data_IF_013426593979
#
_entry.id   IF_013426593979
#
_cell.length_a   1.000
_cell.length_b   1.000
_cell.length_c   1.000
_cell.angle_alpha   90.00
_cell.angle_beta   90.00
_cell.angle_gamma   90.00
#
_symmetry.space_group_name_H-M   'P 1'
#
loop_
_entity.id
_entity.type
_entity.pdbx_description
1 polymer ?
#
# COMPACT_ATOMS: atom_id res chain seq x y z
N UNK A 1 14.88 69.53 -25.43
CA UNK A 1 15.33 69.25 -24.18
C UNK A 1 14.19 67.72 -23.86
N UNK A 2 14.45 66.55 -24.14
CA UNK A 2 13.00 65.44 -24.23
C UNK A 2 13.31 64.42 -23.12
N UNK A 3 12.91 64.96 -22.00
CA UNK A 3 12.43 63.61 -20.66
C UNK A 3 12.05 62.52 -21.43
N UNK A 4 12.69 61.15 -21.57
CA UNK A 4 12.22 59.98 -21.55
C UNK A 4 11.26 59.30 -20.22
N UNK A 5 10.46 59.54 -19.90
CA UNK A 5 9.94 58.72 -19.16
C UNK A 5 10.24 57.32 -19.15
N UNK A 6 10.61 56.77 -18.49
CA UNK A 6 11.13 54.48 -17.95
C UNK A 6 9.85 54.43 -16.75
N UNK A 7 9.15 53.53 -17.82
CA UNK A 7 8.20 52.93 -16.85
C UNK A 7 8.61 51.29 -16.44
N UNK A 8 8.74 51.33 -15.14
CA UNK A 8 9.14 50.09 -14.52
C UNK A 8 7.91 48.88 -14.53
N UNK A 9 8.23 48.35 -15.79
CA UNK A 9 6.73 46.82 -15.87
C UNK A 9 7.72 45.86 -14.43
N UNK A 10 7.08 46.41 -13.34
CA UNK A 10 6.48 45.11 -12.27
C UNK A 10 6.13 43.62 -12.96
N UNK A 11 7.10 42.61 -12.87
CA UNK A 11 7.02 41.41 -13.88
C UNK A 11 6.90 40.58 -12.16
N UNK A 12 5.10 40.27 -11.90
CA UNK A 12 4.83 39.32 -10.79
C UNK A 12 4.90 38.32 -11.08
N UNK A 13 6.53 37.82 -10.46
CA UNK A 13 6.54 36.12 -10.42
C UNK A 13 5.56 35.74 -9.69
N UNK A 14 4.51 35.23 -10.06
CA UNK A 14 3.64 34.51 -9.24
C UNK A 14 4.09 32.78 -9.48
N UNK A 15 4.82 32.56 -8.08
CA UNK A 15 5.54 31.56 -7.93
C UNK A 15 4.64 30.24 -7.54
N UNK A 16 3.83 29.63 -8.58
CA UNK A 16 3.45 28.79 -8.11
C UNK A 16 3.71 27.60 -7.59
N UNK A 17 3.59 27.23 -6.05
CA UNK A 17 4.23 26.51 -5.37
C UNK A 17 2.96 25.58 -5.68
N UNK A 18 3.57 24.56 -6.93
CA UNK A 18 2.88 22.83 -6.93
C UNK A 18 3.55 22.28 -6.05
N UNK A 19 2.76 22.07 -4.36
CA UNK A 19 2.61 20.78 -3.59
C UNK A 19 2.80 19.92 -4.58
N UNK A 20 4.17 19.49 -4.57
CA UNK A 20 4.23 18.37 -4.95
C UNK A 20 3.75 17.01 -4.32
N UNK A 21 2.08 16.34 -4.75
CA UNK A 21 1.72 15.18 -3.43
C UNK A 21 2.88 14.31 -3.37
N UNK A 22 2.75 14.69 -1.37
CA UNK A 22 4.22 13.50 -1.53
C UNK A 22 3.65 12.01 -1.66
N UNK A 23 4.59 11.25 -3.15
CA UNK A 23 4.00 10.05 -3.35
C UNK A 23 4.41 9.38 -2.27
N UNK A 24 3.05 8.74 -1.55
CA UNK A 24 3.33 7.36 -0.22
C UNK A 24 3.54 6.44 -1.28
N UNK A 25 4.22 5.88 -1.64
CA UNK A 25 4.46 4.66 -1.92
C UNK A 25 3.14 3.50 -1.75
N UNK A 26 2.82 3.86 -3.07
CA UNK A 26 1.18 2.53 -3.09
C UNK A 26 1.49 0.96 -2.65
N UNK A 27 0.65 0.42 -2.39
CA UNK A 27 0.92 -0.60 -2.17
C UNK A 27 -0.37 -1.16 -3.55
N UNK A 28 -0.71 -0.77 -4.75
CA UNK A 28 -1.65 -1.22 -5.42
C UNK A 28 -1.04 -1.09 -6.72
N UNK A 29 -0.88 -2.16 -7.41
CA UNK A 29 -0.29 -2.11 -9.14
C UNK A 29 -1.01 -1.27 -9.64
N UNK A 30 -0.66 -0.16 -10.53
CA UNK A 30 -1.98 0.47 -11.69
C UNK A 30 -1.40 0.18 -12.17
N UNK A 31 -2.33 1.01 -13.70
CA UNK A 31 -1.99 0.91 -15.17
C UNK A 31 -0.56 1.33 -15.42
N UNK A 32 -0.43 3.00 -14.93
CA UNK A 32 1.02 2.80 -15.14
C UNK A 32 2.39 2.35 -14.97
N UNK A 33 2.05 1.41 -13.24
CA UNK A 33 2.82 1.01 -13.14
C UNK A 33 3.30 -0.56 -14.06
N UNK A 34 1.93 -1.34 -14.63
CA UNK A 34 2.24 -2.09 -15.73
C UNK A 34 3.01 -1.64 -16.26
N UNK A 35 2.28 -0.50 -17.59
CA UNK A 35 3.30 0.16 -18.55
C UNK A 35 4.84 0.48 -18.15
N UNK A 36 4.77 0.79 -17.32
CA UNK A 36 6.50 0.89 -16.88
C UNK A 36 6.86 -0.33 -16.94
N UNK A 37 6.33 -1.24 -16.39
CA UNK A 37 7.10 -3.26 -16.07
C UNK A 37 7.23 -3.66 -17.66
N UNK A 38 6.17 -3.30 -18.40
CA UNK A 38 5.92 -3.86 -19.90
C UNK A 38 7.15 -2.82 -20.86
N UNK A 39 7.24 -1.82 -21.21
CA UNK A 39 8.41 -0.37 -21.16
C UNK A 39 9.39 -1.10 -20.85
N UNK A 40 10.70 -1.26 -19.51
CA UNK A 40 11.43 -2.17 -18.96
C UNK A 40 11.67 -3.79 -19.26
N UNK A 41 10.58 -4.10 -19.79
CA UNK A 41 11.27 -6.01 -20.54
C UNK A 41 11.16 -5.00 -21.94
N UNK A 42 10.50 -4.51 -22.34
CA UNK A 42 10.98 -4.29 -24.09
C UNK A 42 12.29 -3.56 -24.27
N UNK A 43 12.73 -2.35 -23.35
CA UNK A 43 14.25 -1.69 -23.51
C UNK A 43 14.99 -2.66 -23.00
N UNK A 44 14.87 -3.65 -22.74
CA UNK A 44 15.90 -4.98 -21.61
C UNK A 44 17.56 -5.05 -22.71
N UNK A 45 17.11 -5.01 -23.33
CA UNK A 45 18.60 -5.08 -24.27
C UNK A 45 19.36 -3.28 -24.68
N UNK A 46 18.56 -2.51 -24.31
CA UNK A 46 18.94 -1.13 -24.28
C UNK A 46 19.22 -0.39 -22.87
N UNK A 47 18.76 -1.08 -21.96
CA UNK A 47 19.23 -0.66 -20.74
C UNK A 47 20.75 -0.55 -20.59
N UNK A 48 21.26 -0.01 -20.14
CA UNK A 48 22.59 0.27 -19.33
C UNK A 48 22.97 -0.71 -18.61
N UNK A 49 24.20 -1.24 -18.39
CA UNK A 49 24.73 -2.10 -17.61
C UNK A 49 24.85 -1.32 -16.42
N UNK A 50 25.14 -0.41 -15.98
CA UNK A 50 25.34 0.05 -14.91
C UNK A 50 23.93 1.19 -14.16
N UNK A 51 23.94 -0.19 -12.92
CA UNK A 51 22.62 0.87 -12.12
C UNK A 51 22.90 1.46 -11.48
N UNK A 52 21.85 2.29 -10.90
CA UNK A 52 21.96 3.99 -10.30
C UNK A 52 22.22 3.41 -9.07
N UNK A 53 23.38 4.54 -8.67
CA UNK A 53 23.96 4.46 -7.40
C UNK A 53 23.20 4.48 -6.05
N UNK A 54 23.49 3.57 -5.43
CA UNK A 54 23.01 3.38 -4.20
C UNK A 54 21.56 2.73 -4.18
N UNK A 55 21.23 2.47 -5.13
CA UNK A 55 19.74 1.81 -5.31
C UNK A 55 19.57 0.54 -5.02
N UNK A 56 19.17 -0.06 -3.58
CA UNK A 56 18.50 -0.99 -3.19
C UNK A 56 16.83 -1.64 -3.26
N UNK A 57 16.96 -2.68 -4.23
CA UNK A 57 16.28 -3.74 -4.79
C UNK A 57 16.08 -4.67 -3.72
N UNK A 58 14.71 -4.83 -2.84
CA UNK A 58 14.28 -6.38 -2.02
C UNK A 58 13.33 -7.12 -2.48
N UNK A 59 13.82 -8.23 -2.80
CA UNK A 59 12.86 -9.05 -3.65
C UNK A 59 12.01 -10.29 -3.18
N UNK A 60 11.43 -10.81 -3.06
CA UNK A 60 10.23 -11.61 -2.36
C UNK A 60 11.11 -12.86 -1.74
N UNK A 61 11.07 -12.93 -0.47
CA UNK A 61 11.50 -14.52 0.45
C UNK A 61 10.87 -15.38 -0.23
N UNK A 62 11.55 -16.75 -0.94
CA UNK A 62 10.96 -17.95 -0.97
C UNK A 62 11.16 -18.71 0.46
N UNK A 63 9.29 -19.33 -0.05
CA UNK A 63 9.29 -20.32 1.15
C UNK A 63 9.09 -21.73 1.17
N UNK A 64 10.22 -22.03 1.53
CA UNK A 64 11.16 -23.73 1.72
C UNK A 64 9.83 -24.24 2.71
N UNK A 65 9.63 -23.79 3.65
CA UNK A 65 9.10 -24.77 4.98
C UNK A 65 7.87 -25.47 4.66
N UNK A 66 7.56 -25.93 2.93
CA UNK A 66 6.28 -26.47 2.82
C UNK A 66 4.63 -26.44 3.26
N UNK A 67 4.66 -25.51 4.10
CA UNK A 67 3.65 -24.77 4.83
C UNK A 67 2.92 -23.98 4.20
N UNK A 68 1.74 -23.75 3.43
CA UNK A 68 1.24 -22.46 2.55
C UNK A 68 0.58 -21.82 3.46
N UNK A 69 0.48 -21.77 4.97
CA UNK A 69 0.06 -20.51 5.48
C UNK A 69 1.05 -19.86 5.96
N UNK A 70 2.70 -20.03 5.39
CA UNK A 70 3.91 -19.19 5.47
C UNK A 70 3.79 -18.49 4.26
N UNK A 71 3.10 -18.67 3.18
CA UNK A 71 3.44 -17.83 1.87
C UNK A 71 3.26 -16.61 2.18
N UNK A 72 2.08 -15.81 2.76
CA UNK A 72 2.24 -14.40 2.91
C UNK A 72 3.28 -13.94 3.58
N UNK A 73 4.17 -14.42 4.30
CA UNK A 73 5.49 -14.10 4.66
C UNK A 73 5.90 -13.92 3.80
N UNK A 74 6.11 -14.24 2.40
CA UNK A 74 7.17 -14.27 0.66
C UNK A 74 7.26 -12.84 0.79
N UNK A 75 6.45 -11.90 0.38
CA UNK A 75 5.87 -10.95 0.67
C UNK A 75 5.94 -10.01 1.83
N UNK A 76 5.51 -10.30 2.39
CA UNK A 76 5.90 -9.54 3.85
C UNK A 76 6.75 -8.66 4.40
N UNK A 77 7.76 -10.29 4.52
CA UNK A 77 9.18 -9.72 4.42
C UNK A 77 10.08 -8.57 3.83
N UNK A 78 9.71 -8.90 2.59
CA UNK A 78 10.09 -7.54 1.40
C UNK A 78 9.60 -6.07 1.91
N UNK A 79 8.23 -6.50 2.33
CA UNK A 79 7.10 -5.38 2.34
C UNK A 79 7.87 -4.40 3.46
N UNK A 80 8.19 -5.32 5.07
CA UNK A 80 8.81 -4.79 5.86
C UNK A 80 9.99 -3.91 6.11
N UNK A 81 11.13 -4.92 5.45
CA UNK A 81 12.47 -4.11 4.51
C UNK A 81 12.03 -2.90 4.28
N UNK A 82 11.53 -2.79 3.20
CA UNK A 82 11.33 -1.86 2.05
C UNK A 82 10.96 -0.40 2.76
N UNK A 83 9.60 -1.09 3.68
CA UNK A 83 9.11 0.38 4.68
C UNK A 83 10.75 0.98 5.31
N UNK A 84 10.81 0.37 5.91
CA UNK A 84 11.58 0.43 7.10
C UNK A 84 13.10 1.14 6.19
N UNK A 85 13.90 0.48 5.00
CA UNK A 85 14.81 1.04 4.65
C UNK A 85 14.60 2.28 3.56
N UNK A 86 13.59 2.65 3.33
CA UNK A 86 12.85 3.62 2.59
C UNK A 86 12.89 5.10 3.74
N UNK A 87 13.50 4.70 4.63
CA UNK A 87 13.25 5.91 5.84
C UNK A 87 14.88 6.35 5.93
N UNK A 88 15.83 5.42 5.19
CA UNK A 88 17.07 6.01 5.47
C UNK A 88 17.36 6.48 3.97
N UNK A 89 17.91 7.77 4.29
CA UNK A 89 18.19 8.76 2.96
C UNK A 89 19.51 8.24 1.86
N UNK A 90 20.47 8.08 2.77
CA UNK A 90 21.52 7.56 1.74
C UNK A 90 21.30 6.57 0.72
N UNK A 91 19.93 5.30 0.57
CA UNK A 91 19.85 4.75 -0.35
C UNK A 91 18.50 5.08 -1.02
N UNK A 92 18.52 5.16 -1.82
CA UNK A 92 16.85 4.45 -3.06
C UNK A 92 16.47 3.22 -2.94
N UNK A 93 15.76 2.54 -2.18
CA UNK A 93 14.63 1.79 -1.85
C UNK A 93 13.82 1.39 -3.49
N UNK A 94 14.07 0.73 -4.11
CA UNK A 94 12.84 0.27 -5.21
C UNK A 94 11.63 0.02 -4.62
N UNK A 95 10.41 0.51 -5.22
CA UNK A 95 9.21 0.35 -4.41
C UNK A 95 8.76 -1.01 -4.58
N UNK A 96 8.00 -1.83 -3.86
CA UNK A 96 7.33 -2.97 -3.94
C UNK A 96 6.68 -2.86 -5.06
N UNK A 97 5.56 -1.95 -5.26
CA UNK A 97 5.12 -2.25 -6.64
C UNK A 97 5.15 -2.21 -8.00
N UNK A 98 6.85 -1.64 -7.65
CA UNK A 98 7.57 -2.04 -9.20
C UNK A 98 8.20 -3.31 -9.39
N UNK A 99 8.54 -4.11 -7.99
CA UNK A 99 8.57 -5.36 -8.38
C UNK A 99 7.54 -6.28 -8.42
N UNK A 100 6.20 -6.46 -8.23
CA UNK A 100 5.31 -6.99 -8.33
C UNK A 100 4.52 -6.81 -9.78
N UNK A 101 5.07 -5.06 -10.37
CA UNK A 101 4.13 -5.43 -11.54
C UNK A 101 5.11 -6.23 -12.27
N UNK A 102 6.91 -6.35 -12.40
CA UNK A 102 7.55 -6.50 -12.79
C UNK A 102 7.41 -8.41 -12.94
N UNK A 103 7.22 -8.51 -11.47
CA UNK A 103 6.78 -10.03 -11.37
C UNK A 103 5.75 -10.67 -12.12
N UNK A 104 4.29 -9.84 -12.64
CA UNK A 104 3.27 -10.27 -13.19
C UNK A 104 3.83 -10.13 -14.31
N UNK A 105 4.52 -9.27 -15.20
CA UNK A 105 4.71 -8.92 -17.02
C UNK A 105 5.85 -10.63 -17.13
N UNK A 106 6.30 -10.61 -15.85
CA UNK A 106 7.18 -11.88 -16.81
C UNK A 106 6.71 -13.28 -16.15
N UNK A 107 5.24 -13.69 -15.80
CA UNK A 107 4.82 -14.80 -15.50
C UNK A 107 5.17 -15.44 -14.45
N UNK A 108 6.11 -14.60 -13.42
CA UNK A 108 6.97 -15.11 -12.34
C UNK A 108 6.12 -14.97 -10.82
N UNK A 109 6.04 -16.11 -10.12
CA UNK A 109 4.96 -16.24 -8.94
C UNK A 109 6.21 -15.55 -7.94
N UNK A 110 5.72 -15.13 -6.51
CA UNK A 110 6.36 -14.39 -5.69
C UNK A 110 7.78 -15.56 -5.71
N UNK A 111 8.19 -16.25 -5.86
CA UNK A 111 9.09 -17.05 -5.38
C UNK A 111 10.15 -17.18 -7.05
N UNK A 112 9.66 -16.60 -8.28
CA UNK A 112 10.07 -16.76 -9.45
C UNK A 112 11.45 -15.86 -9.52
N UNK A 113 11.15 -14.29 -8.96
CA UNK A 113 12.40 -13.67 -8.78
C UNK A 113 13.38 -14.10 -8.27
N UNK A 114 13.82 -15.00 -7.25
CA UNK A 114 14.59 -14.97 -6.96
C UNK A 114 15.47 -16.77 -7.03
N UNK A 115 15.26 -17.15 -8.48
CA UNK A 115 15.60 -18.21 -8.94
C UNK A 115 16.98 -18.34 -9.55
N UNK A 116 18.04 -18.83 -9.19
CA UNK A 116 19.51 -18.89 -8.88
C UNK A 116 19.94 -18.50 -10.80
N UNK A 117 20.47 -17.05 -10.75
CA UNK A 117 20.92 -16.60 -12.01
C UNK A 117 19.83 -16.11 -12.87
N UNK A 118 18.82 -15.50 -12.09
CA UNK A 118 17.51 -14.07 -12.35
C UNK A 118 18.08 -13.50 -11.80
N UNK A 119 18.76 -13.22 -11.26
CA UNK A 119 19.00 -11.80 -10.32
C UNK A 119 19.73 -10.65 -10.36
N UNK A 120 20.93 -11.40 -11.91
CA UNK A 120 21.50 -10.09 -12.20
C UNK A 120 20.26 -9.30 -13.39
N UNK A 121 19.25 -10.34 -14.25
CA UNK A 121 18.79 -9.14 -15.04
C UNK A 121 17.65 -8.90 -13.90
N UNK A 122 16.90 -9.19 -13.47
CA UNK A 122 15.90 -8.54 -12.07
C UNK A 122 16.41 -7.03 -11.60
N UNK A 123 17.86 -7.22 -11.30
CA UNK A 123 18.71 -5.78 -10.84
C UNK A 123 18.56 -5.06 -12.05
N UNK A 124 19.16 -5.66 -12.95
CA UNK A 124 19.09 -4.44 -14.46
C UNK A 124 17.71 -3.95 -14.84
N UNK A 125 16.67 -4.51 -14.62
CA UNK A 125 15.58 -4.14 -14.61
C UNK A 125 14.85 -3.47 -13.92
N UNK A 126 14.95 -3.33 -12.84
CA UNK A 126 15.15 -2.32 -11.63
C UNK A 126 15.78 -1.11 -10.94
N UNK A 127 17.23 -1.56 -12.55
CA UNK A 127 18.07 -0.38 -12.05
C UNK A 127 18.93 -0.45 -10.86
N UNK A 128 18.49 -1.73 -10.21
CA UNK A 128 19.37 -1.51 -8.63
C UNK A 128 20.40 -2.02 -8.71
N UNK A 129 21.42 -0.96 -7.92
CA UNK A 129 22.74 -1.38 -7.45
C UNK A 129 22.72 -2.50 -6.66
N UNK A 130 22.15 -2.42 -5.63
CA UNK A 130 22.29 -3.62 -5.09
C UNK A 130 20.77 -4.99 -4.42
N UNK A 131 20.97 -5.73 -4.82
CA UNK A 131 19.65 -6.42 -4.73
C UNK A 131 19.51 -7.71 -3.22
N UNK A 132 18.64 -7.77 -2.95
CA UNK A 132 18.63 -8.94 -1.99
C UNK A 132 17.14 -9.66 -1.70
N UNK A 133 17.57 -10.78 -1.38
CA UNK A 133 16.33 -11.69 -1.62
C UNK A 133 16.62 -13.05 -0.70
N UNK A 134 15.98 -13.71 -0.37
CA UNK A 134 15.90 -15.14 0.37
C UNK A 134 15.31 -16.27 0.51
N UNK A 135 15.15 -17.01 1.58
CA UNK A 135 14.18 -18.25 1.85
C UNK A 135 13.73 -18.25 3.41
N UNK A 136 12.61 -18.70 3.44
CA UNK A 136 11.75 -18.85 4.72
C UNK A 136 11.84 -20.37 4.97
N UNK A 137 11.94 -20.56 5.92
CA UNK A 137 12.27 -22.18 6.27
C UNK A 137 12.33 -22.21 7.78
N UNK A 138 11.19 -24.01 8.66
CA UNK A 138 10.72 -23.87 9.53
C UNK A 138 9.31 -24.46 9.48
N UNK A 139 8.67 -24.29 10.50
CA UNK A 139 7.37 -24.35 10.72
C UNK A 139 6.89 -23.02 11.95
N UNK A 140 5.26 -22.87 11.46
CA UNK A 140 4.36 -21.73 12.59
C UNK A 140 4.72 -22.54 14.31
N UNK A 141 4.68 -23.25 14.40
CA UNK A 141 5.09 -24.13 15.74
C UNK A 141 6.68 -24.64 16.30
N UNK A 142 6.85 -24.25 15.47
CA UNK A 142 8.79 -24.64 15.38
C UNK A 142 9.40 -23.13 15.19
N UNK A 143 10.80 -22.98 15.48
CA UNK A 143 12.11 -21.82 14.58
C UNK A 143 11.87 -21.35 13.07
N UNK A 144 11.29 -20.51 13.18
CA UNK A 144 11.50 -20.14 11.56
C UNK A 144 12.69 -19.35 11.50
N UNK A 145 13.60 -19.91 9.95
CA UNK A 145 14.55 -19.29 10.02
C UNK A 145 14.56 -18.49 8.36
N UNK A 146 14.98 -17.44 8.27
CA UNK A 146 15.33 -16.54 7.19
C UNK A 146 16.47 -15.99 7.28
N UNK A 147 16.85 -16.70 5.97
CA UNK A 147 18.25 -16.21 5.01
C UNK A 147 18.02 -15.50 4.18
N UNK A 148 19.10 -14.73 4.39
CA UNK A 148 18.90 -13.93 2.37
C UNK A 148 20.47 -13.54 2.04
N UNK A 149 20.13 -13.19 0.99
CA UNK A 149 21.54 -13.11 0.03
C UNK A 149 21.56 -11.44 -0.09
N UNK A 150 22.70 -10.59 0.20
CA UNK A 150 22.56 -9.68 -0.68
C UNK A 150 23.96 -9.85 -2.05
N UNK A 151 23.49 -9.07 -2.65
CA UNK A 151 24.17 -9.32 -4.10
C UNK A 151 24.43 -7.39 -4.53
N UNK A 152 25.55 -7.46 -5.25
CA UNK A 152 25.96 -6.09 -5.72
C UNK A 152 25.45 -6.62 -7.53
N UNK A 153 24.82 -6.12 -7.93
CA UNK A 153 23.87 -6.35 -9.22
C UNK A 153 24.94 -6.55 -10.51
N UNK A 154 25.59 -5.79 -10.48
CA UNK A 154 26.82 -5.46 -11.92
C UNK A 154 27.91 -6.60 -12.27
N UNK A 155 28.24 -7.07 -11.08
CA UNK A 155 29.36 -7.75 -10.80
C UNK A 155 28.56 -9.34 -10.32
N UNK A 156 27.49 -9.66 -10.03
CA UNK A 156 26.50 -10.73 -9.58
C UNK A 156 27.39 -10.92 -8.11
N UNK A 157 28.40 -10.77 -7.28
CA UNK A 157 29.10 -11.01 -6.38
C UNK A 157 28.26 -10.61 -5.07
N UNK A 158 28.47 -11.96 -4.53
CA UNK A 158 27.45 -11.87 -2.76
C UNK A 158 28.51 -10.90 -2.04
N UNK A 159 27.78 -10.19 -1.48
CA UNK A 159 28.01 -9.23 -0.43
C UNK A 159 28.34 -9.65 0.76
N UNK A 160 27.08 -10.35 0.87
CA UNK A 160 27.36 -11.67 2.44
C UNK A 160 25.76 -11.79 2.62
N UNK A 161 25.57 -12.28 3.39
CA UNK A 161 24.76 -13.68 3.77
C UNK A 161 23.60 -13.35 5.03
N UNK A 162 23.07 -12.46 5.47
CA UNK A 162 22.80 -12.54 6.69
C UNK A 162 21.11 -13.78 7.08
N UNK A 163 21.23 -13.87 8.31
CA UNK A 163 20.42 -14.86 8.31
C UNK A 163 19.97 -14.58 10.09
N UNK A 164 18.43 -15.17 10.48
CA UNK A 164 18.20 -14.83 11.50
C UNK A 164 17.21 -15.71 11.48
N UNK A 165 16.77 -16.17 12.90
CA UNK A 165 16.01 -17.60 13.35
C UNK A 165 14.82 -17.08 14.67
N UNK A 166 14.22 -17.41 15.25
CA UNK A 166 13.27 -17.24 16.09
C UNK A 166 11.94 -17.83 15.86
N UNK A 167 11.06 -17.61 16.96
CA UNK A 167 9.14 -18.31 16.70
C UNK A 167 8.86 -17.10 15.44
N UNK A 168 7.50 -17.19 15.27
CA UNK A 168 7.10 -16.87 14.43
C UNK A 168 6.32 -15.37 14.73
N UNK A 169 6.15 -15.61 16.30
CA UNK A 169 5.70 -14.19 17.22
C UNK A 169 6.87 -12.70 17.43
N UNK A 170 8.00 -13.51 16.96
CA UNK A 170 9.64 -12.97 17.08
C UNK A 170 9.56 -12.15 15.42
N UNK A 171 8.53 -11.95 14.75
CA UNK A 171 9.07 -12.34 13.29
C UNK A 171 9.52 -10.99 13.08
N UNK A 172 9.02 -9.38 13.58
CA UNK A 172 9.22 -7.71 13.61
C UNK A 172 10.88 -8.28 14.60
N UNK A 173 11.56 -9.11 15.02
CA UNK A 173 13.12 -9.22 15.50
C UNK A 173 13.63 -9.59 14.46
N UNK A 174 13.19 -11.08 13.77
CA UNK A 174 13.99 -11.63 12.58
C UNK A 174 14.18 -10.40 11.51
N UNK A 175 12.95 -9.80 11.28
CA UNK A 175 13.23 -8.58 10.25
C UNK A 175 14.57 -7.62 10.37
N UNK A 176 14.35 -7.15 12.08
CA UNK A 176 15.49 -6.04 11.85
C UNK A 176 16.87 -6.77 12.21
N UNK A 177 17.06 -8.07 12.17
CA UNK A 177 18.46 -8.72 12.53
C UNK A 177 18.96 -8.83 11.12
N UNK A 178 17.91 -8.48 10.17
CA UNK A 178 18.35 -8.47 8.43
C UNK A 178 18.40 -7.16 8.10
N UNK A 179 17.78 -6.08 8.74
CA UNK A 179 18.23 -5.13 8.31
C UNK A 179 19.21 -4.70 8.69
N UNK A 180 19.49 -4.26 10.34
CA UNK A 180 20.57 -3.82 9.97
C UNK A 180 22.16 -4.86 9.37
N UNK A 181 22.09 -6.42 9.65
CA UNK A 181 22.98 -6.48 9.01
C UNK A 181 23.27 -5.95 7.47
N UNK A 182 21.76 -5.81 6.69
CA UNK A 182 22.09 -4.74 5.26
C UNK A 182 22.67 -3.67 5.61
N UNK A 183 22.74 -2.80 6.20
CA UNK A 183 22.97 -1.64 6.90
C UNK A 183 24.20 -1.38 7.16
N UNK A 184 24.78 -2.43 7.88
CA UNK A 184 26.35 -2.85 8.22
C UNK A 184 27.03 -3.05 7.04
N UNK A 185 26.82 -4.32 5.88
CA UNK A 185 27.33 -4.66 4.86
C UNK A 185 27.24 -3.87 3.84
N UNK A 186 26.26 -2.96 3.59
CA UNK A 186 26.26 -1.74 2.76
C UNK A 186 26.90 -0.67 3.02
N UNK A 187 27.62 -0.62 4.51
CA UNK A 187 28.19 0.47 5.07
C UNK A 187 27.26 1.94 4.98
N UNK A 188 25.58 1.88 4.75
CA UNK A 188 25.10 2.74 4.66
C UNK A 188 25.05 3.98 5.77
N UNK A 189 24.79 5.24 5.63
CA UNK A 189 25.04 6.09 7.04
C UNK A 189 23.83 6.84 6.94
N UNK A 190 23.35 6.30 8.34
CA UNK A 190 22.27 6.39 8.99
C UNK A 190 21.99 7.39 9.96
N UNK A 191 21.52 8.39 9.76
CA UNK A 191 21.19 9.39 10.85
C UNK A 191 20.92 8.91 12.36
N UNK A 192 20.80 9.86 13.07
CA UNK A 192 19.74 9.56 14.22
C UNK A 192 18.45 9.59 14.82
N UNK A 193 17.88 10.13 14.02
CA UNK A 193 16.84 10.18 13.22
C UNK A 193 15.91 9.24 12.84
N UNK A 194 16.95 8.55 12.00
CA UNK A 194 16.74 7.60 10.79
C UNK A 194 16.48 6.10 11.63
N UNK A 195 17.86 5.99 12.04
CA UNK A 195 17.89 4.98 13.39
C UNK A 195 16.64 4.87 14.64
N UNK A 196 15.92 5.78 14.99
CA UNK A 196 14.67 6.00 16.03
C UNK A 196 13.92 5.30 15.50
N UNK A 197 13.25 5.66 13.91
CA UNK A 197 12.48 5.27 13.36
C UNK A 197 12.80 3.78 12.81
N UNK A 198 14.06 3.36 12.66
CA UNK A 198 14.43 2.04 11.93
C UNK A 198 14.16 0.92 13.30
N UNK A 199 14.61 1.14 14.90
CA UNK A 199 14.48 0.68 15.80
C UNK A 199 12.64 0.25 16.22
N UNK A 200 12.25 1.06 15.45
CA UNK A 200 10.49 1.23 15.60
C UNK A 200 10.21 -0.12 15.07
N UNK A 201 9.41 -1.09 15.47
CA UNK A 201 8.60 -2.20 14.61
C UNK A 201 6.93 -1.49 13.95
N UNK A 202 6.89 -2.39 12.79
CA UNK A 202 5.73 -2.15 11.90
C UNK A 202 4.55 -2.58 13.27
N UNK A 203 4.67 -3.56 13.81
CA UNK A 203 3.82 -4.23 14.56
C UNK A 203 4.80 -5.18 15.37
N UNK A 204 4.61 -5.31 16.81
CA UNK A 204 4.84 -6.49 17.65
C UNK A 204 3.46 -7.45 17.69
N UNK A 205 2.51 -7.26 17.32
CA UNK A 205 1.92 -8.21 17.17
C UNK A 205 1.75 -9.58 16.04
N UNK A 206 1.93 -10.31 16.03
CA UNK A 206 2.08 -11.59 14.67
C UNK A 206 1.14 -11.71 14.02
N UNK A 207 0.08 -11.68 14.90
CA UNK A 207 -1.74 -11.24 14.38
C UNK A 207 -1.93 -10.32 13.05
N UNK A 208 -1.75 -9.03 13.48
CA UNK A 208 -1.65 -7.98 12.95
C UNK A 208 -0.46 -8.38 11.77
N UNK A 209 0.23 -8.44 11.77
CA UNK A 209 1.31 -8.73 10.81
C UNK A 209 0.96 -9.79 9.28
N UNK A 210 0.54 -11.12 10.11
CA UNK A 210 0.38 -12.13 9.00
C UNK A 210 -1.70 -11.62 8.75
N UNK A 211 -2.25 -10.90 8.95
CA UNK A 211 -3.24 -10.19 8.45
C UNK A 211 -2.81 -9.05 7.40
N UNK A 212 -2.42 -8.39 7.73
CA UNK A 212 -1.33 -7.13 6.59
C UNK A 212 -0.87 -8.16 5.70
N UNK A 213 0.24 -9.14 5.67
CA UNK A 213 0.33 -9.57 5.15
C UNK A 213 -0.60 -10.52 3.85
N UNK A 214 -1.52 -11.11 4.37
CA UNK A 214 -2.47 -11.68 3.98
C UNK A 214 -3.24 -10.66 2.83
N UNK A 215 -3.61 -9.41 3.42
CA UNK A 215 -4.61 -8.05 2.38
C UNK A 215 -3.35 -7.56 1.62
N UNK A 216 -2.19 -8.05 1.52
CA UNK A 216 -1.38 -7.28 0.50
C UNK A 216 -1.25 -8.36 -0.51
N UNK A 217 -1.56 -9.69 -0.20
CA UNK A 217 -1.36 -10.46 -1.47
C UNK A 217 -2.36 -11.13 -1.98
N UNK A 218 -4.00 -10.86 -1.26
CA UNK A 218 -5.13 -10.56 -1.86
C UNK A 218 -5.14 -9.34 -3.04
N UNK A 219 -4.26 -8.01 -2.15
CA UNK A 219 -4.58 -6.91 -3.12
C UNK A 219 -3.98 -7.11 -4.26
N UNK A 220 -2.76 -8.10 -4.35
CA UNK A 220 -1.86 -8.25 -5.38
C UNK A 220 -2.16 -9.45 -6.65
N UNK A 221 -3.73 -9.79 -5.68
CA UNK A 221 -4.10 -11.16 -6.35
C UNK A 221 -5.47 -10.31 -7.43
N UNK A 222 -6.06 -9.59 -7.30
CA UNK A 222 -6.90 -8.64 -7.54
C UNK A 222 -8.13 -8.77 -6.63
N UNK A 223 -8.06 -9.44 -5.78
CA UNK A 223 -9.01 -9.62 -4.47
C UNK A 223 -9.68 -8.63 -3.41
N UNK A 224 -10.17 -7.53 -4.13
CA UNK A 224 -10.02 -6.10 -3.15
C UNK A 224 -10.52 -6.16 -2.28
N UNK A 225 -11.50 -6.64 -2.07
CA UNK A 225 -12.84 -6.80 -0.91
C UNK A 225 -11.96 -8.37 0.14
N UNK A 226 -11.47 -9.22 -0.43
CA UNK A 226 -10.30 -10.11 0.89
C UNK A 226 -9.54 -9.15 1.24
N UNK A 227 -8.73 -8.42 0.49
CA UNK A 227 -7.93 -7.39 0.92
C UNK A 227 -8.18 -6.40 2.24
N UNK A 228 -9.31 -5.75 1.46
CA UNK A 228 -9.91 -5.08 2.86
C UNK A 228 -9.85 -5.69 3.67
N UNK A 229 -10.96 -6.83 4.11
CA UNK A 229 -11.44 -7.76 5.07
C UNK A 229 -9.81 -7.50 6.17
N UNK A 230 -9.03 -8.34 5.10
CA UNK A 230 -8.00 -8.37 5.92
C UNK A 230 -6.81 -7.29 6.54
N UNK A 231 -6.97 -5.78 5.68
CA UNK A 231 -6.55 -4.94 6.17
C UNK A 231 -7.32 -4.18 7.39
N UNK A 232 -8.08 -4.21 7.75
CA UNK A 232 -9.63 -3.87 8.84
C UNK A 232 -9.21 -5.05 9.58
N UNK A 233 -8.67 -6.61 9.74
CA UNK A 233 -8.37 -7.43 11.06
C UNK A 233 -7.34 -6.80 10.97
N UNK A 234 -5.93 -6.60 10.22
CA UNK A 234 -4.76 -6.15 10.69
C UNK A 234 -5.02 -4.96 11.97
N UNK A 235 -5.95 -3.73 11.63
CA UNK A 235 -6.04 -2.50 12.04
C UNK A 235 -7.17 -3.12 13.31
N UNK A 236 -7.50 -3.85 13.75
CA UNK A 236 -8.71 -4.03 15.15
C UNK A 236 -7.77 -4.96 15.59
N UNK A 237 -6.74 -5.50 15.33
CA UNK A 237 -5.28 -6.61 15.87
C UNK A 237 -4.40 -5.79 16.51
N UNK A 238 -3.88 -4.75 15.77
CA UNK A 238 -3.29 -3.05 15.99
C UNK A 238 -3.33 -2.21 15.43
N UNK A 239 -3.92 -1.08 15.71
CA UNK A 239 -4.49 0.25 15.55
C UNK A 239 -3.01 0.93 14.86
N UNK A 240 -2.02 0.64 15.48
CA UNK A 240 -0.77 1.54 15.04
C UNK A 240 0.36 0.96 14.01
N UNK A 241 0.02 -0.14 13.74
CA UNK A 241 0.50 -0.81 12.47
C UNK A 241 0.44 -0.30 11.39
N UNK A 242 2.00 -0.34 10.22
CA UNK A 242 2.53 0.30 9.47
C UNK A 242 1.50 -0.33 8.23
N UNK A 243 1.76 0.52 7.58
CA UNK A 243 0.74 0.74 5.86
C UNK A 243 -0.54 0.17 6.22
N UNK A 244 -1.28 -1.14 6.89
CA UNK A 244 -2.62 -1.38 6.60
C UNK A 244 -3.42 -0.32 6.54
N UNK A 245 -3.19 0.49 7.12
CA UNK A 245 -4.58 1.99 7.35
C UNK A 245 -4.22 2.72 5.59
N UNK A 246 -3.06 2.68 4.88
CA UNK A 246 -2.89 3.63 4.22
C UNK A 246 -2.96 2.74 2.98
N UNK A 247 -2.79 1.35 3.01
CA UNK A 247 -3.46 -0.02 1.88
C UNK A 247 -5.09 0.00 1.53
N UNK A 248 -5.29 0.11 3.40
CA UNK A 248 -7.27 0.20 3.01
C UNK A 248 -7.52 1.44 2.53
N UNK A 249 -6.90 2.53 2.42
CA UNK A 249 -7.18 4.29 2.02
C UNK A 249 -7.00 4.20 0.78
N UNK A 250 -5.64 3.58 0.34
CA UNK A 250 -5.54 3.37 -1.41
C UNK A 250 -6.59 2.52 -2.02
N UNK A 251 -7.03 1.72 -1.54
CA UNK A 251 -8.27 0.50 -2.57
C UNK A 251 -9.49 1.70 -2.20
N UNK A 252 -9.51 2.35 -1.47
CA UNK A 252 -10.95 2.88 -1.49
C UNK A 252 -10.79 4.39 -2.10
N UNK A 253 -9.81 5.08 -2.24
CA UNK A 253 -9.16 6.16 -3.18
C UNK A 253 -9.26 5.64 -4.83
N UNK A 254 -8.77 4.32 -5.28
CA UNK A 254 -8.99 4.00 -6.50
C UNK A 254 -10.16 3.30 -6.83
N UNK A 255 -11.26 3.59 -5.59
CA UNK A 255 -12.70 2.96 -5.68
C UNK A 255 -12.62 1.30 -6.14
N UNK A 256 -11.66 0.95 -5.83
CA UNK A 256 -11.75 -0.60 -5.57
C UNK A 256 -12.57 -1.85 -4.81
N UNK A 257 -12.87 -0.75 -3.64
CA UNK A 257 -13.63 -1.73 -2.71
C UNK A 257 -15.02 -0.58 -2.75
N UNK A 258 -16.30 -1.29 -2.11
CA UNK A 258 -16.96 -0.50 -1.83
C UNK A 258 -17.09 -0.50 -0.60
N UNK A 259 -17.05 1.33 -0.37
CA UNK A 259 -17.30 1.78 1.13
C UNK A 259 -18.41 1.82 1.81
N UNK A 260 -19.08 0.72 2.58
CA UNK A 260 -20.22 0.78 3.53
C UNK A 260 -20.35 1.92 4.21
N UNK A 261 -20.84 3.23 3.31
CA UNK A 261 -21.20 4.69 4.14
C UNK A 261 -22.24 4.30 4.88
N UNK A 262 -22.18 4.41 6.38
CA UNK A 262 -23.34 3.85 7.17
C UNK A 262 -24.37 5.02 6.82
N UNK A 263 -25.46 4.91 6.52
CA UNK A 263 -26.75 5.48 5.77
C UNK A 263 -26.79 6.94 6.68
N UNK A 264 -26.43 7.51 7.59
CA UNK A 264 -26.32 8.35 8.32
C UNK A 264 -24.90 9.37 8.35
N UNK A 265 -24.20 8.96 7.39
CA UNK A 265 -22.86 9.57 6.94
C UNK A 265 -23.38 9.82 5.38
N UNK A 266 -24.12 8.68 5.00
CA UNK A 266 -24.44 9.56 3.02
C UNK A 266 -25.42 10.41 3.53
N UNK A 267 -26.21 10.51 4.32
CA UNK A 267 -27.68 11.66 4.60
C UNK A 267 -26.67 13.01 5.32
N UNK A 268 -25.92 13.06 5.58
CA UNK A 268 -24.97 13.80 5.85
C UNK A 268 -24.02 14.77 5.03
N UNK A 269 -23.64 13.35 4.47
CA UNK A 269 -23.12 13.84 3.24
C UNK A 269 -23.69 14.09 2.00
N UNK A 270 -24.98 13.96 2.01
CA UNK A 270 -25.73 14.61 0.70
C UNK A 270 -26.22 15.80 1.38
N UNK A 271 -26.54 15.64 2.85
CA UNK A 271 -27.18 17.39 3.17
C UNK A 271 -25.81 18.49 3.52
N UNK A 272 -25.14 18.02 3.50
CA UNK A 272 -23.66 18.60 3.28
C UNK A 272 -23.54 19.06 1.83
N UNK A 273 -24.08 18.18 1.21
CA UNK A 273 -23.21 18.63 -0.32
C UNK A 273 -24.61 19.16 -1.46
N UNK A 274 -25.55 19.11 -1.11
CA UNK A 274 -26.31 20.45 -1.10
C UNK A 274 -26.31 21.38 -0.84
N UNK A 275 -25.36 22.07 -1.24
CA UNK A 275 -25.04 23.47 -0.59
C UNK A 275 -25.99 24.73 -1.07
N UNK A 276 -26.33 25.11 -2.42
CA UNK A 276 -27.42 25.48 -3.00
C UNK A 276 -28.21 26.16 -1.55
N UNK A 277 -28.80 25.21 -1.21
CA UNK A 277 -30.54 25.27 0.21
C UNK A 277 -29.40 25.91 1.29
N UNK A 278 -28.71 25.75 1.88
CA UNK A 278 -27.92 25.57 2.77
C UNK A 278 -26.95 26.87 3.14
N UNK A 279 -26.89 27.42 1.92
CA UNK A 279 -26.00 29.00 1.50
C UNK A 279 -26.90 30.05 1.57
N UNK A 280 -28.43 29.70 1.27
CA UNK A 280 -29.82 30.65 0.83
C UNK A 280 -30.73 30.71 2.06
N UNK A 281 -30.74 29.51 3.13
CA UNK A 281 -31.68 29.98 4.27
C UNK A 281 -31.14 29.30 5.03
N UNK A 282 -31.38 30.65 6.59
CA UNK A 282 -30.58 30.41 7.22
C UNK A 282 -31.73 29.39 8.37
N UNK A 283 -30.39 28.68 9.10
CA UNK A 283 -30.73 26.91 9.55
C UNK A 283 -32.19 27.03 10.37
N UNK A 284 -32.77 28.31 11.06
CA UNK A 284 -34.24 28.52 11.80
C UNK A 284 -34.89 28.71 10.82
N UNK A 285 -34.93 29.38 9.08
CA UNK A 285 -36.28 29.19 8.74
C UNK A 285 -36.10 27.66 8.19
N UNK A 286 -35.32 27.18 8.02
CA UNK A 286 -35.38 25.27 7.27
C UNK A 286 -35.79 24.59 8.54
N UNK A 287 -35.68 24.73 9.72
CA UNK A 287 -36.49 24.48 10.89
C UNK A 287 -37.82 24.08 10.72
N UNK A 288 -38.14 26.02 10.57
CA UNK A 288 -39.67 26.25 10.51
C UNK A 288 -40.56 25.62 9.12
N UNK A 289 -39.76 25.48 8.23
CA UNK A 289 -39.78 24.98 6.80
C UNK A 289 -40.14 23.70 6.59
N UNK A 290 -39.54 22.53 7.09
CA UNK A 290 -39.25 21.04 7.32
C UNK A 290 -40.30 20.47 8.71
N UNK A 291 -40.17 21.45 9.18
CA UNK A 291 -40.52 20.85 10.85
C UNK A 291 -41.59 22.07 11.50
N UNK A 292 -42.55 22.19 10.70
CA UNK A 292 -43.87 23.17 11.04
C UNK A 292 -44.03 22.84 12.43
N UNK A 293 -44.63 23.58 13.76
CA UNK A 293 -45.32 22.79 14.92
C UNK A 293 -46.39 22.00 14.84
N UNK A 294 -46.93 22.36 13.57
CA UNK A 294 -48.15 21.87 13.40
C UNK A 294 -48.34 20.62 12.37
N UNK A 295 -47.90 19.61 12.50
CA UNK A 295 -47.32 18.44 11.88
C UNK A 295 -48.22 17.92 12.68
N UNK A 296 -49.36 17.77 11.01
CA UNK A 296 -50.61 16.80 11.97
C UNK A 296 -50.37 14.91 12.31
N UNK A 297 -51.07 15.25 13.34
CA UNK A 297 -50.99 14.04 13.77
C UNK A 297 -51.18 12.48 12.78
N UNK A 298 -50.59 11.24 12.99
CA UNK A 298 -50.31 10.11 12.53
C UNK A 298 -51.07 9.59 11.61
N UNK A 299 -52.08 10.76 11.36
CA UNK A 299 -53.85 9.96 9.87
C UNK A 299 -52.86 10.66 8.64
N UNK A 300 -51.99 11.45 8.40
CA UNK A 300 -51.77 11.77 7.00
C UNK A 300 -50.22 11.01 6.59
N UNK A 301 -49.66 9.91 6.58
CA UNK A 301 -48.87 9.19 6.67
C UNK A 301 -49.06 8.06 5.30
N UNK A 302 -50.79 7.46 6.27
CA UNK A 302 -51.33 6.28 5.49
C UNK A 302 -51.28 6.68 3.91
N UNK A 303 -51.58 8.06 3.68
CA UNK A 303 -52.15 8.00 2.60
C UNK A 303 -50.78 8.48 1.59
N UNK A 304 -49.84 8.04 1.25
CA UNK A 304 -48.64 8.44 0.64
C UNK A 304 -47.98 7.33 0.08
N UNK A 305 -48.55 6.08 0.99
CA UNK A 305 -48.10 5.04 0.16
C UNK A 305 -49.12 3.69 -0.27
N UNK A 306 -49.83 3.85 -0.69
CA UNK A 306 -50.90 2.79 -0.99
C UNK A 306 -50.46 1.22 -0.86
N UNK A 307 -50.68 0.69 -0.08
CA UNK A 307 -50.26 -1.24 -0.24
C UNK A 307 -50.28 -1.96 -1.68
N UNK A 308 -49.35 -2.16 -1.63
CA UNK A 308 -49.39 -3.15 -3.19
C UNK A 308 -50.78 -4.30 -2.99
N UNK A 309 -51.68 -4.23 -4.21
CA UNK A 309 -52.47 -5.15 -3.91
C UNK A 309 -52.93 -6.34 -3.07
N UNK A 310 -53.58 -7.27 -2.47
CA UNK A 310 -53.55 -8.48 -2.18
C UNK A 310 -53.10 -9.03 -3.20
N UNK A 311 -52.48 -10.16 -3.08
CA UNK A 311 -52.68 -11.68 -4.15
C UNK A 311 -53.77 -12.30 -4.12
N UNK A 312 -54.64 -13.09 -4.78
CA UNK A 312 -56.04 -13.56 -4.81
C UNK A 312 -55.66 -14.75 -4.12
N UNK A 313 -56.27 -15.10 -3.18
CA UNK A 313 -56.02 -16.51 -3.08
C UNK A 313 -55.79 -18.14 -3.90
N UNK A 314 -54.75 -18.72 -3.57
CA UNK A 314 -54.50 -20.15 -4.29
C UNK A 314 -55.98 -21.16 -3.83
N UNK A 315 -56.76 -21.38 -4.98
CA UNK A 315 -57.74 -22.04 -4.97
C UNK A 315 -56.87 -23.77 -4.57
N UNK A 316 -56.83 -24.28 -3.48
CA UNK A 316 -56.92 -25.87 -3.32
C UNK A 316 -57.63 -26.89 -4.15
N UNK A 317 -57.38 -27.29 -5.46
CA UNK A 317 -57.48 -28.17 -6.00
C UNK A 317 -57.75 -29.45 -5.67
N UNK A 318 -58.35 -30.05 -4.84
CA UNK A 318 -58.91 -31.59 -4.99
C UNK A 318 -58.43 -32.62 -5.40
#
# INVERSE_FOLDING_TARGET
MGIKKYFPIICSIVILFMTAPSSRAGQIVTKETREWAQQMLQEEKSLQTAPARNTFAILYFKNRSGQADLDPLQKGMALMLITDLSTVKSVQVVERIKLQALAEELGLGASGLIEPGTEPRVGKLLSAQWLAGGEISGTQQSLLRVQSRLLETATSTIIGQPASEGMLAELFRIEKDLLFEFIKLLNLEVKPDEMAKLEKPCSKNSKALSALFRGVDASDRGDYEKAKDFYEKSLKEDPDICIAGEALQELQDLDLISVKKRSRDLVRSLRESTSLTNQLTPKEELKKKFYPNDIPTKTNVDVIFPLPPSTPPVKKTK
#
